data_IF_965800133989
#
_entry.id   IF_965800133989
#
_cell.length_a   1.000
_cell.length_b   1.000
_cell.length_c   1.000
_cell.angle_alpha   90.00
_cell.angle_beta   90.00
_cell.angle_gamma   90.00
#
_symmetry.space_group_name_H-M   'P 1'
#
loop_
_entity.id
_entity.type
_entity.pdbx_description
1 polymer ?
#
# COMPACT_ATOMS: atom_id res chain seq x y z
N UNK A 1 1.07 17.73 -3.93
CA UNK A 1 2.06 17.08 -4.78
C UNK A 1 3.30 18.68 -5.18
N UNK A 2 2.83 19.91 -5.31
CA UNK A 2 3.50 20.95 -5.70
C UNK A 2 4.43 21.07 -4.54
N UNK A 3 4.36 21.43 -2.87
CA UNK A 3 4.68 21.64 -1.80
C UNK A 3 5.65 20.58 -1.56
N UNK A 4 5.95 19.46 -1.90
CA UNK A 4 7.05 18.08 -1.60
C UNK A 4 8.61 18.60 -2.93
N UNK A 5 7.91 19.30 -4.07
CA UNK A 5 8.90 19.82 -4.79
C UNK A 5 9.69 20.47 -4.62
N UNK A 6 9.61 21.73 -3.95
CA UNK A 6 10.19 23.15 -2.69
C UNK A 6 11.04 21.94 -1.71
N UNK A 7 11.22 21.24 -1.16
CA UNK A 7 11.38 20.69 -0.05
C UNK A 7 12.65 19.79 -0.37
N UNK A 8 13.73 19.94 0.42
CA UNK A 8 14.97 18.58 0.52
C UNK A 8 14.32 17.66 1.67
N UNK A 9 14.04 16.54 1.41
CA UNK A 9 13.53 15.54 2.54
C UNK A 9 14.70 15.32 3.47
N UNK A 10 15.98 14.77 3.22
CA UNK A 10 16.75 14.96 4.13
C UNK A 10 17.46 16.17 4.74
N UNK A 11 16.32 17.34 4.72
CA UNK A 11 16.51 18.16 6.07
C UNK A 11 15.09 18.41 7.16
N UNK A 12 14.58 17.33 6.47
CA UNK A 12 13.47 16.88 7.63
C UNK A 12 13.23 15.76 7.93
N UNK A 13 12.50 15.49 9.45
CA UNK A 13 12.30 14.26 10.02
C UNK A 13 11.80 13.20 9.17
N UNK A 14 12.15 11.63 9.01
CA UNK A 14 11.94 10.66 7.95
C UNK A 14 11.82 9.76 9.42
N UNK A 15 10.31 9.58 9.40
CA UNK A 15 10.16 8.52 9.91
C UNK A 15 9.31 7.15 9.29
N UNK A 16 9.71 6.08 8.82
CA UNK A 16 9.11 5.30 7.90
C UNK A 16 8.32 4.00 8.57
N UNK A 17 6.94 3.87 8.45
CA UNK A 17 6.09 2.91 8.65
C UNK A 17 6.49 1.62 7.57
N UNK A 18 6.87 0.67 7.80
CA UNK A 18 7.23 -0.27 6.79
C UNK A 18 5.77 -1.34 7.04
N UNK A 19 5.27 -1.56 6.03
CA UNK A 19 3.80 -2.32 5.78
C UNK A 19 3.89 -3.30 4.59
N UNK A 20 3.29 -4.92 4.91
CA UNK A 20 3.06 -5.81 3.89
C UNK A 20 1.67 -5.49 3.99
N UNK A 21 0.81 -4.88 2.83
CA UNK A 21 -0.80 -4.65 2.88
C UNK A 21 -1.46 -5.86 3.00
N UNK A 22 -1.18 -6.74 2.82
CA UNK A 22 -1.92 -8.71 3.48
C UNK A 22 -1.72 -9.09 4.32
N UNK A 23 -0.76 -9.15 4.96
CA UNK A 23 -0.82 -8.88 6.68
C UNK A 23 -1.31 -8.15 7.39
N UNK A 24 -1.20 -6.87 7.14
CA UNK A 24 -0.91 -5.78 8.10
C UNK A 24 -3.05 -6.13 8.71
N UNK A 25 -3.82 -6.52 8.25
CA UNK A 25 -5.13 -6.24 8.93
C UNK A 25 -5.29 -7.69 7.57
N UNK A 26 -6.63 -8.57 8.82
CA UNK A 26 -7.49 -9.17 8.01
C UNK A 26 -9.32 -8.82 8.27
N UNK A 27 -10.17 -9.43 8.17
CA UNK A 27 -11.62 -9.11 8.23
C UNK A 27 -12.41 -10.72 9.13
N UNK A 28 -12.23 -10.52 10.52
CA UNK A 28 -12.25 -12.03 11.38
C UNK A 28 -13.67 -12.39 10.67
N UNK A 29 -14.63 -10.99 10.59
CA UNK A 29 -15.98 -11.55 10.21
C UNK A 29 -16.42 -12.04 9.20
N UNK A 30 -15.53 -12.31 8.16
CA UNK A 30 -15.50 -12.23 7.22
C UNK A 30 -14.76 -13.78 6.43
N UNK A 31 -14.37 -14.43 6.92
CA UNK A 31 -13.61 -16.02 7.58
C UNK A 31 -12.30 -15.51 7.12
N UNK A 32 -11.92 -14.44 7.71
CA UNK A 32 -10.25 -13.89 8.18
C UNK A 32 -9.62 -13.51 6.54
N UNK A 33 -10.80 -13.29 5.67
CA UNK A 33 -10.43 -13.11 3.72
C UNK A 33 -9.12 -11.39 4.10
N UNK A 34 -8.40 -11.12 3.37
CA UNK A 34 -8.28 -10.04 2.67
C UNK A 34 -9.06 -8.82 2.73
N UNK A 35 -9.25 -7.50 3.33
CA UNK A 35 -9.62 -6.57 2.74
C UNK A 35 -9.05 -5.76 1.71
N UNK A 36 -9.75 -5.31 0.59
CA UNK A 36 -9.61 -5.12 -0.32
C UNK A 36 -8.65 -3.45 -0.09
N UNK A 37 -8.30 -2.92 -1.32
CA UNK A 37 -7.21 -1.67 -1.41
C UNK A 37 -8.55 -0.26 -0.70
N UNK A 38 -9.30 -0.12 -0.95
CA UNK A 38 -10.56 0.43 -0.86
C UNK A 38 -10.61 0.34 1.01
N UNK A 39 -11.42 -0.94 1.52
CA UNK A 39 -11.59 -0.99 2.75
C UNK A 39 -10.34 -1.13 3.33
N UNK A 40 -8.55 -1.02 3.22
CA UNK A 40 -7.82 -1.44 4.16
C UNK A 40 -7.11 0.43 3.98
N UNK A 41 -7.49 0.95 2.80
CA UNK A 41 -6.55 2.44 3.20
C UNK A 41 -6.89 3.71 4.23
N UNK A 42 -8.13 3.51 4.46
CA UNK A 42 -8.47 4.66 5.70
C UNK A 42 -7.86 4.16 6.59
N UNK A 43 -7.75 2.59 7.79
CA UNK A 43 -7.40 2.46 7.96
C UNK A 43 -5.72 2.76 8.83
N UNK A 44 -4.65 2.52 8.13
CA UNK A 44 -3.62 3.17 8.24
C UNK A 44 -3.28 4.28 8.44
N UNK A 45 -4.02 5.16 7.21
CA UNK A 45 -3.78 6.39 7.11
C UNK A 45 -4.13 7.12 8.84
N UNK A 46 -4.75 7.04 9.35
CA UNK A 46 -5.63 7.22 10.91
C UNK A 46 -4.50 6.56 12.02
N UNK A 47 -4.32 5.29 11.72
CA UNK A 47 -3.35 4.72 12.77
C UNK A 47 -2.01 5.58 12.59
N UNK A 48 -0.91 5.82 11.44
CA UNK A 48 -0.03 6.19 11.34
C UNK A 48 -0.05 7.80 11.91
N UNK A 49 -0.95 8.90 11.65
CA UNK A 49 -1.06 9.84 11.93
C UNK A 49 -0.69 9.84 13.08
N UNK A 50 -1.72 8.86 14.36
CA UNK A 50 -1.83 8.89 15.39
C UNK A 50 -0.56 8.17 16.02
N UNK A 51 0.18 8.20 15.70
CA UNK A 51 1.74 7.48 15.58
C UNK A 51 2.92 8.59 15.34
N UNK A 52 2.42 9.51 14.85
CA UNK A 52 3.22 10.56 14.12
C UNK A 52 4.06 10.26 13.12
N UNK A 53 4.12 9.07 12.73
CA UNK A 53 5.13 8.68 11.41
C UNK A 53 4.87 9.79 10.59
N UNK A 54 5.94 9.85 9.43
CA UNK A 54 6.06 11.10 8.29
C UNK A 54 5.80 10.12 6.99
N UNK A 55 6.04 8.94 7.10
CA UNK A 55 5.93 7.91 5.52
C UNK A 55 5.75 6.70 5.46
N UNK A 56 5.17 5.97 4.81
CA UNK A 56 4.60 4.73 4.74
C UNK A 56 5.76 3.98 3.66
N UNK A 57 5.80 2.87 4.33
CA UNK A 57 6.99 1.85 3.27
C UNK A 57 6.31 0.99 3.04
N UNK A 58 5.32 0.30 1.70
CA UNK A 58 4.88 -0.84 1.40
C UNK A 58 5.88 -1.68 0.99
N UNK A 59 5.76 -2.66 1.06
CA UNK A 59 6.35 -4.15 0.68
C UNK A 59 5.76 -3.90 -0.72
N UNK A 60 6.34 -4.92 -1.89
CA UNK A 60 5.94 -4.78 -2.97
C UNK A 60 4.26 -4.94 -3.39
N UNK A 61 3.59 -4.11 -4.07
CA UNK A 61 2.06 -4.23 -4.18
C UNK A 61 2.18 -4.92 -6.25
N UNK A 62 3.06 -4.53 -6.59
CA UNK A 62 2.90 -5.51 -7.60
C UNK A 62 2.55 -6.95 -7.99
N UNK A 63 1.97 -7.57 -8.92
CA UNK A 63 1.24 -8.49 -9.33
C UNK A 63 2.48 -9.71 -9.09
N UNK A 64 2.37 -10.51 -8.11
CA UNK A 64 3.71 -11.16 -8.15
C UNK A 64 2.81 -13.00 -8.05
N UNK A 65 3.04 -14.13 -8.39
CA UNK A 65 2.46 -15.06 -8.14
C UNK A 65 2.44 -15.90 -6.78
N UNK A 66 3.53 -15.84 -6.30
CA UNK A 66 3.93 -16.74 -5.06
C UNK A 66 3.70 -15.57 -3.68
N UNK A 67 2.60 -15.68 -3.20
CA UNK A 67 2.17 -14.80 -2.11
C UNK A 67 3.53 -15.00 -0.91
N UNK A 68 4.29 -16.19 -0.80
CA UNK A 68 5.14 -16.48 0.20
C UNK A 68 6.56 -15.27 0.05
N UNK A 69 6.73 -15.22 -1.02
CA UNK A 69 7.49 -14.26 -1.26
C UNK A 69 7.20 -12.89 -1.11
N UNK A 70 6.24 -12.44 -0.53
CA UNK A 70 5.85 -11.20 0.06
C UNK A 70 5.97 -9.69 -0.74
N UNK A 71 5.70 -10.91 -1.90
CA UNK A 71 6.10 -9.22 -3.35
C UNK A 71 7.44 -9.22 -3.63
N UNK A 72 8.22 -10.24 -3.38
CA UNK A 72 9.59 -9.50 -3.78
C UNK A 72 10.06 -10.35 -5.06
N UNK A 73 8.99 -11.91 -5.71
CA UNK A 73 8.77 -12.37 -6.80
C UNK A 73 7.87 -11.89 -7.73
N UNK A 74 8.42 -10.22 -8.82
CA UNK A 74 7.21 -10.29 -9.25
C UNK A 74 7.68 -10.48 -10.49
N UNK A 75 5.84 -10.57 -10.91
CA UNK A 75 5.55 -10.99 -12.24
C UNK A 75 5.01 -10.05 -13.47
N UNK A 76 4.44 -9.30 -12.83
CA UNK A 76 2.85 -8.18 -13.53
C UNK A 76 4.01 -6.46 -12.63
N UNK A 77 5.44 -6.46 -13.06
CA UNK A 77 5.60 -4.98 -13.14
C UNK A 77 4.38 -3.54 -13.19
N UNK A 78 3.53 -3.32 -13.83
CA UNK A 78 2.56 -2.67 -14.13
C UNK A 78 0.99 -3.17 -13.77
N UNK A 79 0.91 -3.88 -13.03
CA UNK A 79 -0.23 -4.08 -12.54
C UNK A 79 -0.14 -4.93 -10.89
N UNK A 80 -1.10 -3.82 -10.17
CA UNK A 80 -1.14 -3.80 -8.71
C UNK A 80 -1.56 -5.52 -8.58
N UNK A 81 -0.94 -6.24 -7.33
CA UNK A 81 -1.65 -7.43 -7.27
C UNK A 81 -3.17 -7.59 -7.10
N UNK A 82 -3.81 -8.15 -8.14
CA UNK A 82 -5.55 -8.22 -7.86
C UNK A 82 -6.14 -9.28 -6.15
N UNK A 83 -5.01 -9.59 -5.25
CA UNK A 83 -5.75 -10.00 -4.39
C UNK A 83 -6.49 -9.23 -3.32
N UNK A 84 -6.27 -7.75 -3.94
CA UNK A 84 -6.72 -7.10 -3.15
C UNK A 84 -8.19 -5.89 -3.42
N UNK A 85 -8.37 -6.38 -4.83
CA UNK A 85 -9.03 -5.95 -5.84
C UNK A 85 -8.75 -5.36 -7.22
N UNK A 86 -9.18 -4.55 -7.83
CA UNK A 86 -9.03 -4.25 -9.38
C UNK A 86 -8.72 -2.55 -9.05
N UNK A 87 -7.73 -2.99 -10.01
CA UNK A 87 -7.04 -1.35 -10.45
C UNK A 87 -7.39 0.16 -9.72
N UNK A 88 -8.50 0.14 -10.23
CA UNK A 88 -9.31 1.40 -9.90
C UNK A 88 -9.58 1.64 -8.31
N UNK A 89 -9.30 0.46 -7.95
CA UNK A 89 -9.31 0.83 -6.13
C UNK A 89 -7.97 1.80 -5.75
N UNK A 90 -7.15 1.25 -6.53
CA UNK A 90 -5.76 1.73 -6.11
C UNK A 90 -5.88 3.27 -6.22
N UNK A 91 -6.39 4.03 -7.46
CA UNK A 91 -6.38 5.03 -8.12
C UNK A 91 -5.15 5.21 -9.40
N UNK A 92 -5.15 4.21 -9.89
CA UNK A 92 -5.00 3.98 -11.25
C UNK A 92 -5.83 3.89 -12.51
N UNK A 93 -6.82 4.82 -12.56
CA UNK A 93 -7.41 5.27 -13.45
C UNK A 93 -7.37 6.22 -14.51
N UNK A 94 -5.70 6.67 -14.45
CA UNK A 94 -4.75 7.39 -15.34
C UNK A 94 -4.41 6.61 -16.53
N UNK A 95 -4.25 4.92 -16.42
CA UNK A 95 -3.87 4.11 -17.63
C UNK A 95 -4.64 3.64 -18.33
N UNK A 96 -6.10 3.93 -18.57
CA UNK A 96 -6.82 3.10 -19.79
C UNK A 96 -6.91 4.43 -20.53
N UNK A 97 -6.76 4.74 -21.88
CA UNK A 97 -6.95 5.41 -23.20
C UNK A 97 -8.71 5.89 -23.07
#
# INVERSE_FOLDING_TARGET
MEERRGHNPLQRPIAVYEMHLGSWMRIPEEGNRMPTYREVAPRPAEYLRRLKFTHVQFLPVMEHPFYGSRGYQVAGYFAPTSRYGTPPCLGMDALTP
#
